data_IF_493045972370
#
_entry.id   IF_493045972370
#
_cell.length_a   1.000
_cell.length_b   1.000
_cell.length_c   1.000
_cell.angle_alpha   90.00
_cell.angle_beta   90.00
_cell.angle_gamma   90.00
#
_symmetry.space_group_name_H-M   'P 1'
#
loop_
_entity.id
_entity.type
_entity.pdbx_description
1 polymer ?
#
# COMPACT_ATOMS: atom_id res chain seq x y z
N UNK A 1 26.52 87.99 36.54
CA UNK A 1 25.23 88.90 36.98
C UNK A 1 24.20 88.80 35.75
N UNK A 2 23.29 88.36 35.63
CA UNK A 2 21.65 88.25 34.78
C UNK A 2 20.97 88.54 35.13
N UNK A 3 20.66 89.37 33.51
CA UNK A 3 19.10 89.70 33.34
C UNK A 3 18.24 89.09 32.50
N UNK A 4 17.19 88.81 32.64
CA UNK A 4 16.70 87.36 32.12
C UNK A 4 16.21 87.20 30.92
N UNK A 5 15.35 85.51 31.02
CA UNK A 5 14.46 85.13 29.81
C UNK A 5 13.11 85.87 29.90
N UNK A 6 13.02 85.48 28.51
CA UNK A 6 11.59 85.87 28.24
C UNK A 6 11.02 84.60 27.60
N UNK A 7 10.09 84.26 28.12
CA UNK A 7 9.36 82.89 27.78
C UNK A 7 8.84 82.80 26.02
N UNK A 8 9.04 82.13 25.35
CA UNK A 8 7.41 81.91 24.52
C UNK A 8 7.07 80.00 24.08
N UNK A 9 6.04 79.49 24.38
CA UNK A 9 5.41 77.94 24.76
C UNK A 9 5.02 77.90 22.92
N UNK A 10 5.42 76.51 23.08
CA UNK A 10 5.50 75.20 21.77
C UNK A 10 3.98 75.76 20.48
N UNK A 11 4.26 75.14 19.78
CA UNK A 11 3.67 74.04 19.63
C UNK A 11 4.13 72.38 19.22
N UNK A 12 3.45 71.05 19.58
CA UNK A 12 3.88 70.30 19.77
C UNK A 12 4.24 69.39 18.72
N UNK A 13 5.16 69.10 17.98
CA UNK A 13 5.64 68.10 17.03
C UNK A 13 4.84 66.94 16.64
N UNK A 14 3.98 66.74 15.64
CA UNK A 14 3.43 65.46 15.75
C UNK A 14 4.65 64.11 15.46
N UNK A 15 4.70 63.48 15.91
CA UNK A 15 5.62 62.28 16.49
C UNK A 15 5.47 60.95 14.92
N UNK A 16 5.86 60.92 14.16
CA UNK A 16 5.94 59.91 12.90
C UNK A 16 6.28 58.44 13.15
N UNK A 17 6.66 57.99 14.81
CA UNK A 17 7.17 56.78 15.27
C UNK A 17 6.17 55.86 14.87
N UNK A 18 4.64 56.09 15.14
CA UNK A 18 3.63 55.07 15.20
C UNK A 18 3.80 54.68 13.62
N UNK A 19 3.75 55.12 12.64
CA UNK A 19 3.69 54.71 11.54
C UNK A 19 4.57 53.85 10.76
N UNK A 20 5.89 54.25 11.15
CA UNK A 20 6.66 52.78 10.99
C UNK A 20 7.18 51.97 11.40
N UNK A 21 6.53 51.82 13.05
CA UNK A 21 6.21 50.81 13.53
C UNK A 21 5.66 49.94 12.74
N UNK A 22 4.25 50.15 12.53
CA UNK A 22 3.04 49.62 11.50
C UNK A 22 3.55 49.11 10.04
N UNK A 23 3.77 49.42 9.17
CA UNK A 23 4.88 49.32 8.60
C UNK A 23 5.90 48.04 8.11
N UNK A 24 6.74 48.51 9.48
CA UNK A 24 7.78 47.10 9.51
C UNK A 24 7.19 46.20 10.09
N UNK A 25 5.91 45.93 11.02
CA UNK A 25 5.45 45.19 11.28
C UNK A 25 4.37 44.16 10.29
N UNK A 26 3.90 45.25 9.26
CA UNK A 26 2.87 44.49 8.17
C UNK A 26 4.35 43.62 6.94
N UNK A 27 4.68 44.52 7.03
CA UNK A 27 6.50 44.05 6.27
C UNK A 27 6.68 42.63 6.75
N UNK A 28 7.19 42.37 7.67
CA UNK A 28 7.70 41.55 8.45
C UNK A 28 6.71 40.63 7.74
N UNK A 29 5.07 40.17 8.74
CA UNK A 29 4.31 39.80 8.50
C UNK A 29 4.59 38.93 7.35
N UNK A 30 4.29 39.90 6.14
CA UNK A 30 3.78 39.58 4.79
C UNK A 30 5.12 38.67 3.98
N UNK A 31 6.15 38.95 5.06
CA UNK A 31 7.52 38.43 4.14
C UNK A 31 7.59 36.71 4.95
N UNK A 32 7.08 36.42 6.34
CA UNK A 32 7.34 35.12 6.84
C UNK A 32 5.90 34.09 6.32
N UNK A 33 4.43 35.16 6.18
CA UNK A 33 3.97 34.19 4.79
C UNK A 33 3.51 33.99 3.71
N UNK A 34 5.40 35.12 2.55
CA UNK A 34 4.98 34.49 1.50
C UNK A 34 6.49 33.19 1.60
N UNK A 35 7.22 33.21 2.79
CA UNK A 35 8.32 32.46 2.85
C UNK A 35 7.63 30.86 3.29
N UNK A 36 6.41 31.12 4.05
CA UNK A 36 5.55 29.73 4.51
C UNK A 36 5.06 29.13 3.22
N UNK A 37 3.94 30.26 2.02
CA UNK A 37 3.38 30.26 1.42
C UNK A 37 4.41 29.28 0.38
N UNK A 38 5.76 29.88 -0.28
CA UNK A 38 6.62 29.32 -0.60
C UNK A 38 6.91 28.24 -0.61
N UNK A 39 7.44 27.63 1.01
CA UNK A 39 7.90 26.49 1.53
C UNK A 39 6.79 25.39 1.18
N UNK A 40 5.20 25.74 1.62
CA UNK A 40 4.05 25.01 1.37
C UNK A 40 4.26 24.01 0.26
N UNK A 41 4.13 25.16 -1.09
CA UNK A 41 4.32 25.73 -2.54
C UNK A 41 5.32 23.90 -3.13
N UNK A 42 6.61 24.29 -2.80
CA UNK A 42 7.34 23.53 -2.92
C UNK A 42 7.69 22.29 -2.60
N UNK A 43 6.93 22.08 -1.06
CA UNK A 43 6.88 21.00 -0.59
C UNK A 43 5.83 20.24 -0.79
N UNK A 44 4.56 20.75 -1.74
CA UNK A 44 3.85 20.23 -2.64
C UNK A 44 4.03 19.52 -4.07
N UNK A 45 5.19 20.74 -4.69
CA UNK A 45 5.85 20.53 -6.08
C UNK A 45 6.75 19.16 -5.67
N UNK A 46 7.55 18.78 -4.46
CA UNK A 46 8.41 17.97 -4.56
C UNK A 46 7.28 16.76 -4.60
N UNK A 47 6.53 16.87 -3.23
CA UNK A 47 5.46 15.51 -3.17
C UNK A 47 4.51 15.19 -4.73
N UNK A 48 4.23 15.87 -5.57
CA UNK A 48 3.85 16.09 -6.44
C UNK A 48 4.50 15.07 -8.07
N UNK A 49 5.72 15.57 -7.94
CA UNK A 49 7.24 15.27 -8.90
C UNK A 49 7.60 13.92 -8.16
N UNK A 50 7.80 13.52 -6.71
CA UNK A 50 8.20 12.20 -6.45
C UNK A 50 6.92 11.60 -6.42
N UNK A 51 5.61 11.64 -6.47
CA UNK A 51 4.36 10.83 -6.95
C UNK A 51 4.22 10.53 -8.03
N UNK A 52 4.73 11.49 -9.37
CA UNK A 52 4.59 11.46 -10.73
C UNK A 52 5.42 10.17 -11.17
N UNK A 53 6.76 10.24 -10.63
CA UNK A 53 7.71 9.26 -10.80
C UNK A 53 7.47 7.71 -10.58
N UNK A 54 6.36 7.18 -9.70
CA UNK A 54 6.11 6.09 -9.62
C UNK A 54 5.20 5.51 -10.77
N UNK A 55 4.62 6.29 -11.83
CA UNK A 55 3.95 5.80 -12.67
C UNK A 55 4.73 5.02 -13.46
N UNK A 56 4.91 3.67 -14.07
CA UNK A 56 4.52 2.60 -14.76
C UNK A 56 5.86 3.57 -16.35
N UNK A 57 7.19 3.12 -15.57
CA UNK A 57 8.26 2.92 -16.50
C UNK A 57 7.91 1.44 -17.16
N UNK A 58 7.54 1.82 -18.68
CA UNK A 58 7.53 0.14 -19.65
C UNK A 58 9.12 -0.36 -19.58
N UNK A 59 8.98 -1.04 -18.37
CA UNK A 59 10.27 -2.00 -18.29
C UNK A 59 10.19 -3.06 -18.88
N UNK A 60 10.99 -3.66 -19.45
CA UNK A 60 11.14 -4.91 -20.50
C UNK A 60 10.90 -6.09 -19.59
N UNK A 61 9.49 -6.65 -19.79
CA UNK A 61 9.48 -8.30 -19.58
C UNK A 61 10.27 -8.64 -18.92
N UNK A 62 10.21 -8.58 -17.07
CA UNK A 62 11.24 -9.65 -16.34
C UNK A 62 11.44 -10.99 -16.32
N UNK A 63 12.25 -11.54 -16.25
CA UNK A 63 12.29 -13.40 -16.18
C UNK A 63 12.43 -13.53 -14.80
N UNK A 64 10.48 -14.32 -14.65
CA UNK A 64 10.58 -14.68 -13.93
C UNK A 64 10.92 -16.08 -13.07
N UNK A 65 11.61 -16.26 -12.13
CA UNK A 65 12.22 -17.61 -11.78
C UNK A 65 11.29 -17.88 -10.65
N UNK A 66 9.86 -18.68 -10.97
CA UNK A 66 9.20 -19.09 -10.33
C UNK A 66 8.85 -19.92 -9.43
N UNK A 67 8.73 -20.21 -8.34
CA UNK A 67 8.60 -21.50 -7.59
C UNK A 67 6.98 -21.35 -6.81
N UNK A 68 6.13 -22.50 -6.68
CA UNK A 68 4.88 -22.77 -6.45
C UNK A 68 5.26 -23.15 -5.19
N UNK A 69 4.55 -22.59 -3.72
CA UNK A 69 4.27 -23.40 -2.26
C UNK A 69 3.05 -23.00 -1.91
N UNK A 70 2.80 -23.63 -0.61
CA UNK A 70 2.09 -23.85 0.09
C UNK A 70 0.56 -24.50 -0.56
N UNK A 71 0.83 -25.38 -1.45
CA UNK A 71 -0.62 -26.06 -1.59
C UNK A 71 -0.87 -27.30 -1.19
N UNK A 72 -2.19 -27.82 -0.45
CA UNK A 72 -3.29 -27.10 -0.89
C UNK A 72 -3.83 -25.88 -0.29
N UNK A 73 -3.05 -25.49 0.69
CA UNK A 73 -3.27 -24.59 1.48
C UNK A 73 -4.41 -25.00 3.29
N UNK A 74 -4.24 -25.90 3.86
CA UNK A 74 -4.80 -26.47 5.23
C UNK A 74 -4.43 -25.14 5.97
N UNK A 75 -5.54 -25.04 7.05
CA UNK A 75 -5.42 -24.34 7.97
C UNK A 75 -4.35 -24.90 8.83
N UNK A 76 -3.53 -23.75 8.96
CA UNK A 76 -2.23 -23.82 9.67
C UNK A 76 -1.52 -23.77 8.90
N UNK A 77 -1.30 -24.60 8.00
CA UNK A 77 0.16 -24.57 6.99
C UNK A 77 0.62 -23.17 7.28
N UNK A 78 0.34 -21.94 6.76
CA UNK A 78 0.75 -21.04 6.92
C UNK A 78 1.69 -20.63 8.06
N UNK A 79 1.52 -21.11 9.22
CA UNK A 79 1.92 -20.68 10.10
C UNK A 79 3.21 -21.23 10.96
N UNK A 80 3.69 -20.18 11.60
CA UNK A 80 4.88 -21.09 12.64
C UNK A 80 6.29 -21.26 12.14
N UNK A 81 7.19 -21.66 13.04
CA UNK A 81 8.77 -21.43 12.33
C UNK A 81 8.82 -22.69 11.05
N UNK A 82 8.29 -23.73 10.99
CA UNK A 82 8.02 -24.49 9.78
C UNK A 82 7.86 -23.68 8.62
N UNK A 83 6.75 -23.02 8.61
CA UNK A 83 6.28 -22.49 7.57
C UNK A 83 7.52 -21.36 6.85
N UNK A 84 8.07 -20.59 8.10
CA UNK A 84 8.73 -19.65 7.56
C UNK A 84 10.34 -20.29 7.38
N UNK A 85 10.61 -21.06 7.52
CA UNK A 85 11.80 -22.10 7.56
C UNK A 85 11.87 -22.37 5.71
N UNK A 86 10.98 -23.17 5.59
CA UNK A 86 10.29 -23.35 4.39
C UNK A 86 10.76 -22.28 2.93
N UNK A 87 9.90 -20.97 3.51
CA UNK A 87 10.12 -19.89 2.80
C UNK A 87 11.38 -19.40 2.34
N UNK A 88 12.21 -19.78 3.51
CA UNK A 88 13.72 -19.48 3.04
C UNK A 88 14.68 -20.17 2.05
N UNK A 89 13.70 -21.37 2.56
CA UNK A 89 14.79 -22.81 1.98
C UNK A 89 14.48 -22.23 0.15
N UNK A 90 13.52 -22.26 0.05
CA UNK A 90 12.88 -21.58 -1.10
C UNK A 90 13.60 -20.26 -1.56
N UNK A 91 13.29 -19.27 -0.96
CA UNK A 91 14.39 -18.27 -1.72
C UNK A 91 15.88 -18.61 -1.60
N UNK A 92 16.21 -19.22 -0.91
CA UNK A 92 17.94 -19.87 -1.30
C UNK A 92 18.00 -20.59 -2.63
N UNK A 93 16.67 -21.34 -3.02
CA UNK A 93 17.19 -22.04 -4.69
C UNK A 93 17.29 -20.97 -5.80
N UNK A 94 17.59 -19.32 -5.33
CA UNK A 94 17.48 -17.85 -6.47
C UNK A 94 16.42 -17.60 -6.74
N UNK A 95 15.26 -18.48 -6.78
CA UNK A 95 13.83 -17.76 -6.91
C UNK A 95 13.86 -16.67 -6.69
N UNK A 96 12.95 -15.68 -7.53
CA UNK A 96 12.67 -14.51 -7.71
C UNK A 96 11.10 -14.43 -7.02
N UNK A 97 10.82 -14.98 -7.47
CA UNK A 97 9.27 -15.46 -7.21
C UNK A 97 8.35 -16.27 -6.37
N UNK A 98 7.72 -16.34 -5.67
CA UNK A 98 6.84 -17.32 -5.07
C UNK A 98 5.65 -17.16 -5.71
N UNK A 99 4.76 -18.28 -6.20
CA UNK A 99 3.49 -18.46 -6.03
C UNK A 99 2.57 -19.15 -4.83
N UNK A 100 1.96 -18.39 -4.54
CA UNK A 100 1.51 -19.10 -3.18
C UNK A 100 -0.31 -19.44 -3.83
N UNK A 101 -0.18 -21.25 -3.40
CA UNK A 101 -0.97 -21.60 -4.14
C UNK A 101 -1.95 -22.32 -2.97
N UNK A 102 -3.25 -22.15 -3.53
CA UNK A 102 -4.23 -22.79 -2.23
C UNK A 102 -5.71 -23.31 -2.72
N UNK A 103 -6.34 -23.91 -2.48
CA UNK A 103 -7.90 -24.43 -3.42
C UNK A 103 -8.68 -24.32 -2.37
N UNK A 104 -10.18 -23.33 -2.54
CA UNK A 104 -11.23 -23.84 -2.25
C UNK A 104 -12.20 -25.20 -2.44
N UNK A 105 -13.16 -25.42 -1.92
CA UNK A 105 -13.69 -26.55 -2.62
C UNK A 105 -14.85 -26.27 -3.15
N UNK A 106 -15.28 -27.77 -3.91
CA UNK A 106 -16.54 -28.13 -4.19
C UNK A 106 -16.53 -29.60 -3.64
N UNK A 107 -18.19 -29.63 -3.38
CA UNK A 107 -18.88 -31.03 -3.26
C UNK A 107 -18.63 -31.79 -4.19
N UNK A 108 -19.15 -31.96 -5.80
CA UNK A 108 -18.73 -32.42 -7.05
C UNK A 108 -18.61 -31.80 -8.10
N UNK A 109 -18.14 -32.78 -9.00
CA UNK A 109 -17.49 -31.86 -10.07
C UNK A 109 -18.71 -31.22 -10.94
N UNK A 110 -20.32 -30.92 -10.49
CA UNK A 110 -21.26 -30.99 -11.20
C UNK A 110 -21.90 -29.80 -9.92
N UNK A 111 -21.43 -29.48 -9.36
CA UNK A 111 -22.05 -28.80 -7.96
C UNK A 111 -21.27 -26.88 -8.51
N UNK A 112 -22.63 -26.10 -8.13
CA UNK A 112 -22.07 -24.70 -8.29
C UNK A 112 -21.73 -23.93 -7.16
N UNK A 113 -21.79 -24.82 -6.40
CA UNK A 113 -21.65 -23.51 -4.88
C UNK A 113 -19.71 -24.13 -4.70
N UNK A 114 -18.78 -22.82 -4.63
CA UNK A 114 -17.44 -23.14 -4.11
C UNK A 114 -17.56 -22.88 -3.24
N UNK A 115 -16.83 -23.50 -2.33
CA UNK A 115 -16.65 -23.43 -0.31
C UNK A 115 -15.17 -22.68 -0.27
N UNK A 116 -15.13 -21.53 0.30
CA UNK A 116 -14.04 -20.70 0.89
C UNK A 116 -14.30 -20.14 2.31
N UNK A 117 -13.04 -19.12 2.29
CA UNK A 117 -13.26 -18.49 3.72
C UNK A 117 -14.20 -19.37 5.26
N UNK A 118 -15.07 -18.71 5.74
CA UNK A 118 -16.13 -19.57 6.75
C UNK A 118 -16.81 -20.44 6.18
N UNK A 119 -16.87 -20.40 5.14
CA UNK A 119 -17.47 -22.23 4.91
C UNK A 119 -16.74 -23.33 4.38
N UNK A 120 -15.13 -23.10 4.36
CA UNK A 120 -14.27 -24.11 3.96
C UNK A 120 -13.52 -23.55 5.56
N UNK A 121 -13.86 -24.30 6.53
CA UNK A 121 -12.86 -24.13 7.43
C UNK A 121 -11.23 -24.79 7.51
N UNK A 122 -11.41 -25.67 6.70
CA UNK A 122 -10.03 -26.46 6.39
C UNK A 122 -9.19 -25.19 5.34
N UNK A 123 -9.44 -24.43 4.45
CA UNK A 123 -8.54 -23.50 4.12
C UNK A 123 -7.85 -22.56 4.80
N UNK A 124 -6.95 -22.49 4.52
CA UNK A 124 -5.94 -21.07 4.67
C UNK A 124 -6.93 -19.69 4.99
N UNK A 125 -6.51 -19.08 6.40
CA UNK A 125 -7.27 -17.61 6.69
C UNK A 125 -6.61 -16.78 5.25
N UNK A 126 -7.70 -15.72 5.49
CA UNK A 126 -6.97 -14.35 4.66
C UNK A 126 -5.86 -13.96 5.24
N UNK A 127 -5.54 -14.00 7.32
CA UNK A 127 -5.12 -13.48 7.74
C UNK A 127 -3.66 -14.61 7.74
N UNK A 128 -3.51 -15.84 7.80
CA UNK A 128 -2.50 -17.01 6.86
C UNK A 128 -2.42 -16.79 5.93
N UNK A 129 -2.77 -16.27 5.04
CA UNK A 129 -2.46 -15.98 3.25
C UNK A 129 -1.68 -14.25 3.46
N UNK A 130 -2.04 -13.65 3.91
CA UNK A 130 -1.10 -12.20 4.20
C UNK A 130 -0.40 -12.60 5.06
N UNK A 131 0.07 -13.23 6.26
CA UNK A 131 1.21 -13.75 6.72
C UNK A 131 2.31 -14.43 5.66
N UNK A 132 1.75 -15.56 4.96
CA UNK A 132 2.85 -15.69 4.13
C UNK A 132 2.87 -14.84 2.62
N UNK A 133 2.31 -13.93 2.14
CA UNK A 133 2.97 -12.56 1.73
C UNK A 133 3.76 -12.18 2.44
N UNK A 134 3.92 -11.96 3.53
CA UNK A 134 4.65 -10.86 4.63
C UNK A 134 6.01 -11.75 4.39
N UNK A 135 5.59 -13.20 4.78
CA UNK A 135 7.33 -14.12 5.16
C UNK A 135 7.98 -14.39 3.29
N UNK A 136 6.68 -14.07 2.59
CA UNK A 136 8.04 -13.95 1.39
C UNK A 136 8.43 -13.04 0.78
N UNK A 137 8.10 -11.55 0.98
CA UNK A 137 8.50 -10.41 0.89
C UNK A 137 9.37 -9.99 1.76
N UNK A 138 9.39 -10.57 3.10
CA UNK A 138 10.72 -10.78 3.64
C UNK A 138 11.91 -11.30 3.32
N UNK A 139 11.60 -12.58 2.17
CA UNK A 139 12.92 -13.02 2.01
C UNK A 139 12.70 -12.66 0.31
N UNK A 140 12.44 -11.38 -0.15
CA UNK A 140 12.53 -10.44 -1.12
C UNK A 140 12.07 -11.38 -2.16
N UNK A 141 11.18 -12.01 -2.52
CA UNK A 141 10.27 -12.40 -3.25
C UNK A 141 8.86 -11.92 -3.77
N UNK A 142 9.10 -11.75 -4.93
CA UNK A 142 7.64 -11.37 -5.55
C UNK A 142 6.36 -12.43 -5.48
N UNK A 143 4.91 -11.98 -5.37
CA UNK A 143 4.46 -12.74 -5.28
C UNK A 143 3.26 -12.60 -5.97
N UNK A 144 3.09 -14.24 -6.44
CA UNK A 144 2.09 -14.48 -7.10
C UNK A 144 0.81 -14.94 -6.43
N UNK A 145 -0.58 -14.84 -6.46
CA UNK A 145 -1.58 -15.68 -5.72
C UNK A 145 -2.28 -16.61 -6.70
N UNK A 146 -2.58 -17.42 -6.37
CA UNK A 146 -3.11 -18.71 -7.53
C UNK A 146 -3.91 -19.14 -6.29
N UNK A 147 -5.27 -18.28 -6.06
CA UNK A 147 -6.63 -19.30 -5.59
C UNK A 147 -6.96 -20.54 -6.78
N UNK A 148 -7.67 -21.37 -6.51
CA UNK A 148 -7.51 -22.99 -7.47
C UNK A 148 -8.94 -23.17 -6.22
N UNK A 149 -9.50 -24.31 -6.80
CA UNK A 149 -10.29 -25.10 -6.41
C UNK A 149 -10.14 -26.67 -6.80
N UNK A 150 -10.40 -27.52 -5.46
CA UNK A 150 -10.55 -28.99 -5.33
C UNK A 150 -12.27 -29.91 -5.31
N UNK A 151 -12.34 -30.90 -5.51
CA UNK A 151 -13.66 -31.54 -5.47
C UNK A 151 -13.32 -32.50 -4.86
N UNK A 152 -14.23 -31.88 -3.13
CA UNK A 152 -13.93 -33.27 -2.21
C UNK A 152 -13.81 -34.85 -2.36
N UNK A 153 -14.64 -35.58 -3.38
CA UNK A 153 -14.38 -36.45 -3.76
C UNK A 153 -12.82 -37.18 -4.50
N UNK A 154 -12.07 -35.90 -4.72
CA UNK A 154 -10.68 -36.11 -5.76
C UNK A 154 -10.92 -36.30 -7.25
N UNK A 155 -11.96 -35.93 -7.53
CA UNK A 155 -12.09 -35.69 -9.04
C UNK A 155 -10.90 -34.43 -9.33
N UNK A 156 -10.44 -34.89 -10.57
CA UNK A 156 -8.97 -33.67 -10.92
C UNK A 156 -10.61 -32.87 -11.56
N UNK A 157 -9.89 -31.25 -11.10
CA UNK A 157 -11.06 -29.86 -11.58
C UNK A 157 -11.15 -29.79 -12.55
N UNK A 158 -10.06 -30.30 -13.68
CA UNK A 158 -10.79 -29.67 -15.25
C UNK A 158 -11.73 -30.89 -15.61
N UNK A 159 -12.34 -31.75 -14.68
CA UNK A 159 -13.68 -32.11 -15.51
C UNK A 159 -14.53 -32.18 -14.39
N UNK A 160 -14.65 -30.23 -13.66
CA UNK A 160 -15.88 -29.76 -13.13
C UNK A 160 -16.95 -29.41 -14.83
N UNK A 161 -18.20 -29.87 -14.79
CA UNK A 161 -19.14 -29.84 -15.96
C UNK A 161 -20.24 -29.43 -15.69
N UNK A 162 -21.15 -28.68 -16.04
CA UNK A 162 -22.56 -28.63 -16.03
C UNK A 162 -23.53 -28.81 -16.83
N UNK A 163 -24.61 -29.71 -17.00
CA UNK A 163 -25.59 -29.67 -17.58
C UNK A 163 -26.12 -28.74 -17.77
N UNK A 164 -26.63 -28.74 -19.31
CA UNK A 164 -27.88 -27.64 -19.23
C UNK A 164 -29.48 -28.15 -18.96
N UNK A 165 -30.02 -27.47 -19.41
CA UNK A 165 -32.04 -28.24 -18.90
C UNK A 165 -31.87 -28.96 -20.03
N UNK A 166 -32.01 -28.58 -21.22
CA UNK A 166 -32.03 -29.97 -22.14
C UNK A 166 -30.90 -31.13 -21.79
N UNK A 167 -30.40 -31.70 -21.02
CA UNK A 167 -29.76 -32.10 -20.21
C UNK A 167 -28.26 -32.75 -21.42
N UNK A 168 -27.88 -31.16 -22.07
CA UNK A 168 -26.74 -31.07 -22.86
C UNK A 168 -25.52 -31.08 -21.95
N UNK A 169 -24.32 -31.57 -22.77
CA UNK A 169 -23.11 -31.09 -22.07
C UNK A 169 -22.80 -29.57 -22.27
N UNK A 170 -22.33 -28.80 -21.71
CA UNK A 170 -22.25 -27.70 -21.57
C UNK A 170 -21.03 -27.66 -21.33
N UNK A 171 -19.89 -27.80 -22.37
CA UNK A 171 -18.24 -27.98 -22.79
C UNK A 171 -17.79 -26.79 -22.30
#
# INVERSE_FOLDING_TARGET
>A
MIPPKTSCSVPESIRPASFILKAQKTSQHNLKSIVRLWLFISLTLLFSIYGANKAHSQDKPEFYKGFTWGFPGIRGDYLGRRAAESMQKLAETNSNTVCIAFAASMDTPGSTEILWGKKNPDMVTDSEIRHAVQLARENHLKVILKPMVNIKDGTWRARIKFNTKSGEKDL
#
